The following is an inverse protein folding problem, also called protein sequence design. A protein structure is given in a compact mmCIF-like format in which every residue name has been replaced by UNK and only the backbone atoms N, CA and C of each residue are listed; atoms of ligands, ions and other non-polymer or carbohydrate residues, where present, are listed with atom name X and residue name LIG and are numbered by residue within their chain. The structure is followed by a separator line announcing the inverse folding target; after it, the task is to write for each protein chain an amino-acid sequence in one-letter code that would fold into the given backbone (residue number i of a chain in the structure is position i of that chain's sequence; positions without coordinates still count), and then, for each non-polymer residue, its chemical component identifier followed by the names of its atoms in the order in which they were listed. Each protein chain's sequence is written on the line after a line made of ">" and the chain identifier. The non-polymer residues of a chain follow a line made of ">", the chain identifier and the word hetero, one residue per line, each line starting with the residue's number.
data_IF_682540234182
#
_entry.id   IF_682540234182
#
_cell.length_a   1.000
_cell.length_b   1.000
_cell.length_c   1.000
_cell.angle_alpha   90.00
_cell.angle_beta   90.00
_cell.angle_gamma   90.00
#
_symmetry.space_group_name_H-M   'P 1'
#
loop_
_entity.id
_entity.type
_entity.pdbx_description
1 polymer ?
#
# COMPACT_ATOMS: atom_id res chain seq x y z
N UNK A 1 -8.30 -8.78 3.43
CA UNK A 1 -7.43 -9.06 4.29
C UNK A 1 -8.50 -8.56 5.99
N UNK A 2 -9.66 -7.86 5.74
CA UNK A 2 -10.64 -7.48 6.60
C UNK A 2 -10.90 -8.77 7.41
N UNK A 3 -11.33 -10.16 6.71
CA UNK A 3 -11.73 -11.46 7.84
C UNK A 3 -10.65 -11.66 8.47
N UNK A 4 -9.02 -11.51 8.01
CA UNK A 4 -7.94 -11.62 8.85
C UNK A 4 -8.16 -10.75 10.16
N UNK A 5 -8.33 -9.52 9.83
CA UNK A 5 -8.56 -8.91 11.24
C UNK A 5 -9.71 -9.11 12.40
N UNK A 6 -10.63 -9.40 11.41
CA UNK A 6 -11.94 -9.69 12.52
C UNK A 6 -11.56 -11.23 13.11
N UNK A 7 -11.06 -12.24 12.69
CA UNK A 7 -10.57 -13.44 12.93
C UNK A 7 -9.93 -13.09 14.44
N UNK A 8 -8.71 -12.17 14.18
CA UNK A 8 -8.11 -11.78 14.81
C UNK A 8 -8.74 -10.61 16.32
N UNK A 9 -9.80 -10.33 15.93
CA UNK A 9 -10.42 -9.40 17.09
C UNK A 9 -9.32 -7.65 16.80
N UNK A 10 -8.87 -7.86 15.86
CA UNK A 10 -8.24 -6.39 15.38
C UNK A 10 -9.64 -5.55 15.02
N UNK A 11 -9.52 -4.35 15.84
CA UNK A 11 -10.25 -2.95 15.38
C UNK A 11 -9.84 -2.31 14.34
N UNK A 12 -10.80 -2.18 13.04
CA UNK A 12 -9.96 -1.46 12.04
C UNK A 12 -10.63 -1.12 10.82
N UNK A 13 -10.79 0.70 10.57
CA UNK A 13 -11.64 1.29 10.09
C UNK A 13 -11.08 1.12 8.47
N UNK A 14 -11.91 0.34 7.56
CA UNK A 14 -11.76 1.10 6.04
C UNK A 14 -11.90 2.15 5.53
N UNK A 15 -11.25 2.75 4.73
CA UNK A 15 -11.29 3.98 4.53
C UNK A 15 -11.74 4.04 3.11
N UNK A 16 -12.69 4.35 3.07
CA UNK A 16 -13.83 3.74 1.37
C UNK A 16 -13.16 5.06 0.35
N UNK A 17 -13.21 4.88 -0.86
CA UNK A 17 -12.95 5.57 -1.98
C UNK A 17 -14.14 5.85 -3.06
N UNK A 18 -13.95 7.53 -3.09
CA UNK A 18 -15.53 7.05 -4.21
C UNK A 18 -14.99 7.03 -5.94
N UNK A 19 -15.76 5.86 -6.34
CA UNK A 19 -15.95 5.94 -7.84
C UNK A 19 -16.38 7.51 -8.78
N UNK A 20 -14.88 7.24 -9.84
CA UNK A 20 -15.59 8.30 -10.63
C UNK A 20 -16.63 7.94 -11.57
N UNK A 21 -16.39 6.95 -11.86
CA UNK A 21 -17.86 6.07 -12.69
C UNK A 21 -18.44 4.50 -12.16
N UNK A 22 -19.61 4.41 -12.68
CA UNK A 22 -20.17 3.05 -11.13
C UNK A 22 -19.79 1.86 -12.41
N UNK A 23 -19.40 2.21 -14.11
CA UNK A 23 -19.13 1.17 -14.78
C UNK A 23 -17.74 1.05 -15.04
N UNK A 24 -17.09 0.16 -13.84
CA UNK A 24 -15.78 -0.57 -13.62
C UNK A 24 -15.65 -1.82 -14.34
N UNK A 25 -15.74 -1.94 -15.33
CA UNK A 25 -15.93 -3.62 -15.44
C UNK A 25 -13.91 -3.60 -15.85
N UNK A 26 -13.22 -4.40 -14.62
CA UNK A 26 -12.06 -4.60 -14.36
C UNK A 26 -11.58 -5.73 -15.61
N UNK A 27 -11.31 -5.38 -16.37
CA UNK A 27 -10.58 -6.53 -18.12
C UNK A 27 -9.24 -6.73 -17.48
N UNK A 28 -9.34 -7.79 -17.53
CA UNK A 28 -7.97 -8.55 -17.21
C UNK A 28 -6.80 -8.44 -18.39
N UNK A 29 -5.71 -7.81 -17.60
CA UNK A 29 -4.61 -7.81 -18.76
C UNK A 29 -4.25 -6.41 -18.77
N UNK A 30 -5.59 -5.63 -18.48
CA UNK A 30 -5.20 -3.92 -18.63
C UNK A 30 -5.01 -3.24 -17.28
N UNK A 31 -4.05 -2.12 -17.20
CA UNK A 31 -3.92 -1.25 -16.08
C UNK A 31 -4.98 -0.78 -16.06
N UNK A 32 -5.48 -0.79 -14.68
CA UNK A 32 -6.04 0.00 -13.92
C UNK A 32 -6.38 1.70 -14.69
N UNK A 33 -7.40 2.17 -15.14
CA UNK A 33 -7.26 3.64 -15.63
C UNK A 33 -6.81 4.62 -14.93
N UNK A 34 -5.72 5.31 -14.95
CA UNK A 34 -4.85 6.10 -14.45
C UNK A 34 -5.78 7.26 -13.66
N UNK A 35 -7.14 7.81 -14.51
CA UNK A 35 -7.87 8.66 -13.83
C UNK A 35 -8.52 8.02 -12.57
N UNK A 36 -9.47 6.52 -13.04
CA UNK A 36 -10.43 6.12 -12.10
C UNK A 36 -9.87 6.08 -10.68
N UNK A 37 -7.92 5.32 -10.78
CA UNK A 37 -7.37 4.76 -9.52
C UNK A 37 -7.09 6.39 -9.01
N UNK A 38 -6.53 7.66 -9.77
CA UNK A 38 -5.95 8.76 -9.08
C UNK A 38 -7.25 9.43 -8.46
N UNK A 39 -8.64 9.31 -9.07
CA UNK A 39 -9.80 9.56 -7.97
C UNK A 39 -10.16 9.00 -7.10
N UNK A 40 -10.65 7.54 -6.91
CA UNK A 40 -10.13 6.65 -6.00
C UNK A 40 -9.13 7.19 -4.98
N UNK A 41 -7.94 6.97 -4.84
CA UNK A 41 -6.77 7.15 -3.94
C UNK A 41 -6.85 8.73 -3.63
N UNK A 42 -7.25 9.21 -4.36
CA UNK A 42 -7.28 10.95 -3.39
C UNK A 42 -8.46 11.17 -2.98
N UNK A 43 -9.52 10.30 -3.30
CA UNK A 43 -10.85 10.50 -2.26
C UNK A 43 -10.66 9.81 -1.06
N UNK A 44 -9.79 8.69 -0.92
CA UNK A 44 -9.49 8.13 -0.09
C UNK A 44 -8.64 8.69 1.12
N UNK A 45 -7.47 9.36 0.73
CA UNK A 45 -7.04 10.52 1.05
C UNK A 45 -7.60 11.57 1.77
N UNK A 46 -8.66 12.22 1.14
CA UNK A 46 -9.37 13.05 1.81
C UNK A 46 -10.29 12.61 2.70
N UNK A 47 -10.83 11.44 2.74
CA UNK A 47 -11.46 10.93 4.18
C UNK A 47 -10.48 10.32 5.04
N UNK A 48 -9.12 10.23 4.65
CA UNK A 48 -8.20 9.76 6.40
C UNK A 48 -8.30 11.23 6.52
N UNK A 49 -7.60 12.59 5.82
CA UNK A 49 -7.43 13.84 6.18
C UNK A 49 -8.32 14.73 7.37
N UNK A 50 -9.96 14.17 6.65
CA UNK A 50 -11.15 14.45 7.88
C UNK A 50 -11.15 13.68 8.88
N UNK A 51 -10.55 12.19 8.87
CA UNK A 51 -10.52 11.56 10.60
C UNK A 51 -9.77 11.93 11.02
N UNK A 52 -8.24 12.41 10.76
CA UNK A 52 -6.99 13.13 11.32
C UNK A 52 -7.22 13.94 12.42
N UNK A 53 -8.43 14.78 10.88
CA UNK A 53 -8.83 16.03 11.56
C UNK A 53 -9.46 16.40 12.91
N UNK A 54 -10.81 15.28 12.64
CA UNK A 54 -11.76 15.04 13.48
C UNK A 54 -11.06 14.20 15.16
N UNK A 55 -9.85 13.91 15.04
CA UNK A 55 -9.18 13.05 15.92
C UNK A 55 -9.77 11.86 15.90
N UNK A 56 -10.32 11.21 15.10
CA UNK A 56 -10.25 9.86 14.71
C UNK A 56 -9.53 9.11 14.62
N UNK A 57 -8.33 9.47 14.22
CA UNK A 57 -6.95 8.74 14.17
C UNK A 57 -5.27 9.28 15.03
N UNK A 58 -5.15 9.05 15.71
CA UNK A 58 -4.45 9.32 16.52
C UNK A 58 -2.92 8.68 16.92
N UNK A 59 -2.32 9.22 17.49
CA UNK A 59 -0.73 8.36 17.72
C UNK A 59 -0.83 6.89 18.30
N UNK A 60 -1.94 6.05 18.98
CA UNK A 60 -2.34 4.81 18.74
C UNK A 60 -2.33 4.15 18.01
N UNK A 61 -2.72 5.07 16.40
CA UNK A 61 -3.40 4.10 15.44
C UNK A 61 -2.08 3.86 14.34
N UNK A 62 -2.57 2.95 13.59
CA UNK A 62 -1.75 2.28 11.89
C UNK A 62 -2.33 2.64 11.16
N UNK A 63 -1.94 3.39 10.55
CA UNK A 63 -2.22 3.57 8.75
C UNK A 63 -2.05 2.70 8.01
N UNK A 64 -2.29 1.73 7.36
CA UNK A 64 -1.54 0.59 6.52
C UNK A 64 -2.41 1.04 5.15
N UNK A 65 -1.35 1.30 4.19
CA UNK A 65 -1.45 1.26 2.31
C UNK A 65 -1.33 -0.05 1.84
N UNK A 66 -2.48 -0.96 1.72
CA UNK A 66 -2.29 -2.03 0.68
C UNK A 66 -1.36 -1.74 -0.74
N UNK A 67 -1.09 -0.56 -1.17
CA UNK A 67 -0.07 -0.34 -2.00
C UNK A 67 0.72 1.20 -2.02
N UNK A 68 1.74 1.06 -1.97
CA UNK A 68 2.95 2.22 -1.69
C UNK A 68 2.50 2.81 -2.64
N UNK A 69 1.82 2.85 -3.60
CA UNK A 69 1.89 3.92 -5.04
C UNK A 69 0.33 4.31 -5.16
N UNK A 70 -0.16 4.71 -3.65
CA UNK A 70 -1.48 5.14 -3.58
C UNK A 70 -1.65 6.89 -3.87
N UNK A 71 -2.21 6.69 -5.07
CA UNK A 71 -2.18 8.08 -5.40
C UNK A 71 -2.71 9.46 -4.18
N UNK A 72 -2.37 10.47 -3.76
CA UNK A 72 -2.41 10.67 -2.35
C UNK A 72 -1.51 10.94 -1.31
N UNK A 73 -1.01 9.63 -0.98
CA UNK A 73 -0.08 9.25 -0.52
C UNK A 73 1.28 10.38 -0.05
N UNK A 74 1.84 11.12 -0.77
CA UNK A 74 2.39 12.11 -1.07
C UNK A 74 1.70 13.19 -0.90
N UNK A 75 0.62 13.40 0.06
CA UNK A 75 0.43 14.81 0.51
C UNK A 75 0.26 14.26 2.61
N UNK A 76 0.97 13.25 2.65
CA UNK A 76 1.15 12.34 4.18
C UNK A 76 2.32 13.46 4.91
N UNK A 77 3.17 13.48 4.48
CA UNK A 77 4.56 14.79 4.99
C UNK A 77 4.17 15.79 5.22
N UNK A 78 3.49 16.36 4.56
CA UNK A 78 3.41 17.67 4.65
C UNK A 78 1.80 17.89 5.99
N UNK A 79 1.08 16.60 6.25
CA UNK A 79 -0.22 16.70 7.09
C UNK A 79 0.91 16.34 8.42
N UNK A 80 1.50 15.53 8.58
CA UNK A 80 2.39 15.14 9.49
C UNK A 80 3.18 16.10 10.44
N UNK A 81 3.99 16.68 9.19
CA UNK A 81 4.65 17.82 9.49
C UNK A 81 3.68 18.92 10.59
N UNK A 82 2.60 19.16 10.61
CA UNK A 82 2.47 20.47 11.01
C UNK A 82 1.54 19.93 12.57
N UNK A 83 1.76 18.36 12.73
CA UNK A 83 1.35 17.48 13.80
C UNK A 83 3.09 16.95 14.84
N UNK A 84 3.15 17.01 16.04
CA UNK A 84 4.33 17.10 16.76
C UNK A 84 4.28 15.34 17.06
N UNK A 85 5.56 15.23 16.78
CA UNK A 85 6.06 13.58 16.34
C UNK A 85 5.53 12.78 17.12
N UNK A 86 4.97 13.29 18.58
CA UNK A 86 4.42 11.78 19.76
C UNK A 86 3.14 11.53 19.16
N UNK A 87 2.44 12.81 18.37
CA UNK A 87 0.84 12.46 18.14
C UNK A 87 0.57 12.26 16.79
N UNK A 88 1.77 11.74 16.35
CA UNK A 88 1.80 11.11 14.60
C UNK A 88 1.47 9.61 14.73
N UNK A 89 0.63 9.11 13.69
CA UNK A 89 0.09 8.07 13.67
C UNK A 89 1.11 7.40 13.09
N UNK A 90 1.37 5.62 13.30
CA UNK A 90 2.44 4.98 12.42
C UNK A 90 1.77 4.56 11.32
N UNK A 91 3.24 4.73 9.95
CA UNK A 91 2.50 4.65 9.01
C UNK A 91 3.12 3.65 8.35
N UNK A 92 2.37 2.46 7.66
CA UNK A 92 3.05 1.55 7.02
C UNK A 92 2.38 1.28 5.75
N UNK A 93 3.31 1.04 4.79
CA UNK A 93 2.89 0.57 3.22
C UNK A 93 3.23 -0.58 2.88
N UNK A 94 2.49 -1.65 1.84
CA UNK A 94 2.86 -2.84 1.73
C UNK A 94 3.60 -1.90 -0.10
N UNK A 95 4.68 -2.99 -0.18
CA UNK A 95 5.42 -2.69 -1.73
C UNK A 95 5.17 -3.98 -2.56
N UNK A 96 4.47 -3.53 -3.58
CA UNK A 96 4.10 -4.13 -4.70
C UNK A 96 4.80 -4.49 -5.98
N UNK A 97 5.49 -3.38 -6.24
CA UNK A 97 6.51 -3.24 -7.54
C UNK A 97 7.74 -1.86 -6.89
N UNK A 98 8.53 -2.20 -7.89
CA UNK A 98 9.92 -1.16 -7.47
C UNK A 98 10.72 -0.22 -8.55
N UNK A 99 10.96 0.59 -8.60
CA UNK A 99 11.53 1.42 -9.52
C UNK A 99 13.43 0.55 -9.75
N UNK A 100 13.75 0.21 -8.63
CA UNK A 100 15.07 -0.60 -9.34
C UNK A 100 15.11 -1.87 -9.88
N UNK A 101 13.71 -2.74 -9.81
CA UNK A 101 13.46 -3.96 -10.51
C UNK A 101 13.60 -4.03 -11.88
N UNK A 102 14.70 -3.87 -12.90
CA UNK A 102 14.40 -3.31 -14.52
C UNK A 102 13.57 -4.75 -15.01
N UNK A 103 12.82 -5.36 -14.35
CA UNK A 103 11.77 -6.30 -14.32
C UNK A 103 10.74 -6.34 -14.60
N UNK A 104 10.31 -4.84 -13.53
CA UNK A 104 9.28 -4.39 -12.88
C UNK A 104 8.75 -3.82 -13.74
N UNK A 105 7.03 -4.01 -13.82
CA UNK A 105 6.31 -2.91 -14.73
C UNK A 105 6.67 -1.54 -15.05
N UNK A 106 6.80 -0.52 -13.61
CA UNK A 106 7.87 0.34 -13.15
C UNK A 106 8.55 0.70 -14.49
N UNK A 107 9.96 -0.27 -14.39
CA UNK A 107 10.88 0.28 -15.06
C UNK A 107 10.52 0.21 -16.87
N UNK A 108 9.51 -0.82 -16.92
CA UNK A 108 9.31 -1.85 -18.57
C UNK A 108 8.44 -0.74 -19.00
N UNK A 109 7.76 0.38 -18.21
CA UNK A 109 7.13 1.13 -18.84
C UNK A 109 7.51 2.54 -18.64
N UNK A 110 9.19 2.92 -18.46
CA UNK A 110 9.82 4.09 -18.07
C UNK A 110 9.02 5.03 -17.06
N UNK A 111 8.88 4.45 -15.92
CA UNK A 111 8.26 5.13 -14.61
C UNK A 111 9.02 5.33 -13.42
N UNK A 112 10.75 4.44 -13.89
CA UNK A 112 11.72 4.50 -12.89
C UNK A 112 11.71 5.96 -12.04
N UNK A 113 11.93 6.83 -13.26
CA UNK A 113 12.29 8.17 -12.53
C UNK A 113 11.59 8.93 -11.37
N UNK A 114 10.26 8.74 -11.71
CA UNK A 114 9.32 9.54 -10.96
C UNK A 114 9.05 8.85 -10.08
N UNK A 115 8.98 7.48 -10.31
CA UNK A 115 8.10 6.50 -9.24
C UNK A 115 9.63 6.27 -8.09
N UNK A 116 11.00 6.33 -8.47
CA UNK A 116 12.30 6.20 -8.19
C UNK A 116 12.37 7.58 -6.64
N UNK A 117 11.72 8.51 -7.14
CA UNK A 117 11.89 10.16 -6.13
C UNK A 117 9.90 9.88 -5.37
N UNK A 118 9.63 9.36 -6.05
CA UNK A 118 8.02 8.81 -4.97
C UNK A 118 8.75 7.79 -4.18
N UNK A 119 9.17 6.79 -4.24
CA UNK A 119 10.27 5.55 -3.03
C UNK A 119 10.73 6.61 -2.40
N UNK A 120 11.35 7.23 -2.47
CA UNK A 120 12.44 7.83 -1.84
C UNK A 120 12.04 8.71 -0.60
N UNK A 121 10.68 9.38 -1.23
CA UNK A 121 9.67 10.18 -0.48
C UNK A 121 8.87 9.74 0.83
N UNK A 122 8.61 7.93 0.00
CA UNK A 122 8.13 7.51 1.07
C UNK A 122 9.19 6.88 2.75
N UNK A 123 10.38 6.57 1.69
CA UNK A 123 11.08 5.81 2.48
C UNK A 123 11.50 7.05 3.81
N UNK A 124 11.37 8.38 3.75
CA UNK A 124 11.15 8.87 4.60
C UNK A 124 10.33 9.47 5.65
N UNK A 125 9.22 8.87 5.58
CA UNK A 125 8.65 9.41 6.38
C UNK A 125 7.77 7.78 6.87
N UNK A 126 7.60 6.89 6.27
CA UNK A 126 6.82 5.89 6.89
C UNK A 126 7.42 5.29 7.98
N UNK A 127 6.79 4.49 8.60
CA UNK A 127 7.51 3.62 10.01
C UNK A 127 7.42 1.99 9.32
N UNK A 128 7.61 1.92 8.38
CA UNK A 128 8.34 0.29 7.56
C UNK A 128 7.33 0.44 6.79
N UNK A 129 7.97 -1.30 5.75
CA UNK A 129 7.63 -1.25 4.40
C UNK A 129 7.32 -2.53 4.82
N UNK A 130 6.04 -3.29 4.20
CA UNK A 130 5.80 -4.89 3.95
C UNK A 130 5.77 -5.20 2.68
N UNK A 131 7.19 -5.57 2.33
CA UNK A 131 7.88 -6.40 1.13
C UNK A 131 7.34 -7.99 0.83
N UNK A 132 6.76 -8.30 -0.36
CA UNK A 132 6.21 -9.51 -0.24
C UNK A 132 6.90 -11.13 -0.75
N UNK A 133 8.52 -10.57 -0.87
CA UNK A 133 9.47 -11.28 -0.77
C UNK A 133 10.67 -11.12 -0.21
N UNK A 134 12.01 -11.67 -0.31
CA UNK A 134 12.97 -11.68 0.33
C UNK A 134 14.10 -10.79 -1.02
N UNK A 135 13.85 -11.23 -2.05
CA UNK A 135 14.38 -10.27 -3.11
C UNK A 135 13.93 -8.78 -3.60
N UNK A 136 12.65 -8.35 -3.05
CA UNK A 136 12.00 -7.36 -3.24
C UNK A 136 12.75 -6.49 -1.74
N UNK A 137 12.88 -7.40 -0.39
CA UNK A 137 13.87 -6.59 0.41
C UNK A 137 15.06 -6.34 0.05
N UNK A 138 16.13 -7.17 -0.49
CA UNK A 138 17.34 -6.90 -0.89
C UNK A 138 17.23 -5.84 -2.14
N UNK A 139 16.48 -5.65 -3.46
CA UNK A 139 16.11 -4.40 -4.00
C UNK A 139 16.11 -3.53 -3.12
N UNK A 140 15.33 -3.40 -2.53
CA UNK A 140 14.81 -1.60 -1.51
C UNK A 140 16.49 -1.86 -0.91
N UNK A 141 16.90 -2.55 0.20
CA UNK A 141 18.35 -2.13 0.54
C UNK A 141 19.33 -1.76 -0.27
N UNK A 142 19.28 -2.16 -1.70
CA UNK A 142 20.42 -1.90 -2.77
C UNK A 142 19.58 -0.44 -3.57
N UNK A 143 19.01 -0.35 -2.92
CA UNK A 143 17.79 1.28 -3.55
C UNK A 143 18.17 2.34 -2.22
N UNK A 144 18.75 1.51 -1.34
CA UNK A 144 19.13 2.80 -0.22
C UNK A 144 17.94 3.11 0.97
N UNK A 145 17.05 2.00 1.04
CA UNK A 145 16.22 2.37 2.12
C UNK A 145 16.61 2.21 3.70
N UNK A 146 16.11 2.94 4.27
CA UNK A 146 16.23 3.01 5.57
C UNK A 146 14.99 3.00 6.66
N UNK A 147 13.75 2.82 6.41
CA UNK A 147 12.76 2.45 7.08
C UNK A 147 13.03 1.07 6.89
N UNK A 148 12.55 0.49 8.24
CA UNK A 148 12.09 -0.91 8.39
C UNK A 148 11.76 -1.59 7.37
N UNK A 149 12.13 -2.79 7.07
CA UNK A 149 11.80 -3.77 5.51
C UNK A 149 11.10 -4.82 6.26
N UNK A 150 9.74 -5.66 6.38
CA UNK A 150 9.58 -6.60 6.73
C UNK A 150 9.03 -7.35 5.44
N UNK A 151 9.27 -8.37 5.93
CA UNK A 151 9.16 -9.52 4.50
C UNK A 151 7.91 -10.58 5.21
N UNK A 152 6.74 -10.39 4.42
CA UNK A 152 5.69 -10.99 4.24
C UNK A 152 5.56 -12.32 3.66
N UNK A 153 6.39 -12.85 2.91
CA UNK A 153 6.06 -13.94 2.10
C UNK A 153 5.34 -14.98 2.62
N UNK A 154 4.82 -15.70 1.77
CA UNK A 154 3.75 -16.81 1.95
C UNK A 154 2.70 -16.23 2.09
N UNK A 155 1.97 -14.81 2.00
CA UNK A 155 0.78 -14.50 2.21
C UNK A 155 -0.37 -14.50 1.20
N UNK A 156 0.25 -15.01 -0.12
CA UNK A 156 -0.84 -15.03 -1.27
C UNK A 156 -1.57 -16.04 -1.46
N UNK A 157 -1.62 -17.21 -0.63
CA UNK A 157 -2.61 -18.14 -0.30
C UNK A 157 -2.47 -19.00 0.92
N UNK A 158 -3.35 -18.84 1.26
CA UNK A 158 -3.23 -19.95 2.95
C UNK A 158 -3.19 -21.35 2.49
N UNK A 159 -2.50 -22.21 3.00
CA UNK A 159 -2.01 -23.53 2.44
C UNK A 159 -3.80 -24.29 2.05
N UNK A 160 -3.78 -24.09 2.76
CA UNK A 160 -5.30 -24.99 2.64
C UNK A 160 -6.54 -24.73 1.67
N UNK A 161 -6.45 -23.39 1.03
CA UNK A 161 -6.71 -23.32 -0.27
C UNK A 161 -5.89 -23.61 -0.93
N UNK A 162 -4.86 -23.35 -1.26
CA UNK A 162 -4.03 -24.32 -2.43
C UNK A 162 -4.28 -25.67 -1.80
N UNK A 163 -4.11 -26.29 -1.37
CA UNK A 163 -4.48 -27.69 -0.97
C UNK A 163 -6.18 -28.16 -1.76
N UNK A 164 -6.90 -27.08 -1.12
CA UNK A 164 -8.39 -27.33 -1.62
C UNK A 164 -8.03 -27.63 -3.43
N UNK A 165 -7.52 -26.47 -3.99
CA UNK A 165 -7.87 -26.38 -5.96
C UNK A 165 -6.92 -27.23 -6.51
N UNK A 166 -5.73 -27.65 -5.67
CA UNK A 166 -5.44 -28.72 -6.10
C UNK A 166 -6.20 -29.73 -6.61
N UNK A 167 -6.74 -30.10 -5.69
CA UNK A 167 -7.46 -31.48 -5.60
C UNK A 167 -8.75 -31.65 -6.34
N UNK A 168 -9.71 -29.99 -6.40
CA UNK A 168 -10.37 -29.68 -7.72
C UNK A 168 -10.34 -29.79 -8.91
N UNK A 169 -9.10 -29.83 -9.24
CA UNK A 169 -8.19 -30.04 -10.48
C UNK A 169 -7.45 -31.55 -11.14
N UNK A 170 -7.74 -32.30 -9.85
CA UNK A 170 -7.32 -34.00 -10.13
C UNK A 170 -8.89 -34.55 -9.82
N UNK A 171 -9.86 -33.86 -10.18
CA UNK A 171 -11.01 -34.60 -10.80
C UNK A 171 -11.86 -33.75 -11.89
#
# INVERSE_FOLDING_TARGET
>A
NTEAFEKRGLDYVVVPGDLLTTDQSIVTGQVLDAHCRSYFGMSQMMSLVKLMKEGEVTSEDCIFFEDMFQPGIESLPYIMDQVSEEHRPKVFVRCLAQSIDPDDFVHVWGMEKWMGLYEKMVNEFVTGVLATNEEMVAHMKIAGWEAPLYNISGLAFGKNEVQRRLLELEE
#
